data_IF_477947980804
#
_entry.id   IF_477947980804
#
_cell.length_a   1.000
_cell.length_b   1.000
_cell.length_c   1.000
_cell.angle_alpha   90.00
_cell.angle_beta   90.00
_cell.angle_gamma   90.00
#
_symmetry.space_group_name_H-M   'P 1'
#
loop_
_entity.id
_entity.type
_entity.pdbx_description
1 polymer ?
#
# COMPACT_ATOMS: atom_id res chain seq x y z
N UNK A 1 69.54 8.59 -11.50
CA UNK A 1 68.87 7.63 -12.37
C UNK A 1 67.90 6.25 -11.49
N UNK A 2 68.61 5.55 -10.41
CA UNK A 2 68.11 4.52 -9.80
C UNK A 2 67.07 5.31 -8.77
N UNK A 3 67.76 6.28 -8.37
CA UNK A 3 66.95 7.13 -6.90
C UNK A 3 65.68 8.06 -7.70
N UNK A 4 65.79 8.31 -8.49
CA UNK A 4 64.35 9.36 -9.58
C UNK A 4 63.48 7.89 -9.77
N UNK A 5 64.36 6.65 -10.39
CA UNK A 5 62.93 5.90 -10.41
C UNK A 5 61.87 4.84 -9.12
N UNK A 6 62.86 5.24 -8.05
CA UNK A 6 62.24 4.33 -6.64
C UNK A 6 61.22 5.63 -6.19
N UNK A 7 61.66 6.66 -6.23
CA UNK A 7 60.64 8.06 -5.73
C UNK A 7 59.27 8.19 -6.46
N UNK A 8 59.67 7.76 -8.29
CA UNK A 8 58.67 8.13 -8.82
C UNK A 8 57.98 6.47 -8.57
N UNK A 9 57.89 5.69 -8.23
CA UNK A 9 57.13 4.37 -8.13
C UNK A 9 56.72 4.45 -6.63
N UNK A 10 57.21 5.31 -5.45
CA UNK A 10 56.86 5.60 -4.21
C UNK A 10 55.54 6.39 -4.64
N UNK A 11 55.36 7.24 -5.35
CA UNK A 11 54.80 8.51 -6.02
C UNK A 11 53.31 7.82 -6.34
N UNK A 12 53.24 6.86 -7.66
CA UNK A 12 52.25 6.14 -8.00
C UNK A 12 51.81 4.75 -7.45
N UNK A 13 52.67 4.94 -6.10
CA UNK A 13 52.39 3.33 -5.07
C UNK A 13 51.32 4.49 -4.14
N UNK A 14 51.31 5.52 -3.44
CA UNK A 14 50.78 6.60 -2.77
C UNK A 14 48.82 6.61 -3.57
N UNK A 15 49.18 7.48 -4.91
CA UNK A 15 48.23 7.78 -5.40
C UNK A 15 47.28 6.47 -5.82
N UNK A 16 47.72 5.16 -6.28
CA UNK A 16 46.65 4.29 -6.62
C UNK A 16 46.02 4.13 -5.18
N UNK A 17 46.81 4.20 -4.11
CA UNK A 17 46.39 3.28 -2.50
C UNK A 17 44.53 4.68 -2.08
N UNK A 18 45.49 6.33 -2.72
CA UNK A 18 44.40 6.87 -2.51
C UNK A 18 43.16 7.28 -3.32
N UNK A 19 43.45 6.30 -4.41
CA UNK A 19 42.01 6.71 -5.18
C UNK A 19 41.75 5.03 -5.20
N UNK A 20 41.94 4.07 -4.37
CA UNK A 20 41.40 2.72 -3.69
C UNK A 20 40.58 3.32 -2.78
N UNK A 21 41.52 3.99 -1.57
CA UNK A 21 40.48 4.48 -1.26
C UNK A 21 39.14 5.29 -1.08
N UNK A 22 39.64 6.27 -2.42
CA UNK A 22 38.01 7.11 -2.72
C UNK A 22 37.12 6.11 -3.24
N UNK A 23 37.58 5.22 -4.01
CA UNK A 23 36.50 4.27 -4.52
C UNK A 23 35.99 3.24 -3.81
N UNK A 24 36.69 2.93 -2.55
CA UNK A 24 36.05 2.18 -1.71
C UNK A 24 34.68 2.73 -0.30
N UNK A 25 35.61 4.30 -0.29
CA UNK A 25 34.32 4.75 0.45
C UNK A 25 33.39 5.60 -0.62
N UNK A 26 33.47 5.49 -1.60
CA UNK A 26 32.00 5.76 -2.62
C UNK A 26 31.27 4.61 -2.99
N UNK A 27 31.71 3.32 -2.79
CA UNK A 27 31.12 2.17 -2.87
C UNK A 27 30.22 2.56 -1.79
N UNK A 28 31.11 2.18 0.04
CA UNK A 28 30.22 2.28 1.18
C UNK A 28 28.94 3.14 1.07
N UNK A 29 29.18 4.29 0.46
CA UNK A 29 28.63 5.42 0.39
C UNK A 29 26.88 4.90 -0.54
N UNK A 30 27.35 4.16 -1.45
CA UNK A 30 25.95 3.80 -2.16
C UNK A 30 25.39 2.67 -1.58
N UNK A 31 26.19 2.26 -1.08
CA UNK A 31 25.44 0.90 -0.21
C UNK A 31 24.76 1.30 1.05
N UNK A 32 25.30 2.58 1.98
CA UNK A 32 24.80 2.98 2.91
C UNK A 32 23.64 3.47 2.64
N UNK A 33 23.63 4.57 1.28
CA UNK A 33 22.20 4.91 0.72
C UNK A 33 21.13 4.36 0.51
N UNK A 34 21.37 3.25 -0.20
CA UNK A 34 20.58 2.04 -0.63
C UNK A 34 19.72 1.58 0.73
N UNK A 35 20.33 1.10 1.78
CA UNK A 35 19.64 0.52 3.13
C UNK A 35 18.90 1.68 3.64
N UNK A 36 19.50 3.07 3.97
CA UNK A 36 18.95 4.25 4.07
C UNK A 36 17.68 4.28 3.25
N UNK A 37 17.56 4.13 1.95
CA UNK A 37 15.86 4.16 1.71
C UNK A 37 15.30 3.07 2.23
N UNK A 38 16.12 2.01 1.87
CA UNK A 38 14.68 0.88 2.90
C UNK A 38 14.02 1.52 3.89
N UNK A 39 15.22 1.57 4.47
CA UNK A 39 15.32 2.05 6.07
C UNK A 39 13.77 2.95 6.38
N UNK A 40 14.11 4.23 5.68
CA UNK A 40 13.26 5.81 5.34
C UNK A 40 11.60 4.97 4.93
N UNK A 41 11.48 4.33 3.78
CA UNK A 41 10.28 3.91 3.22
C UNK A 41 10.02 2.93 4.15
N UNK A 42 10.45 1.98 5.27
CA UNK A 42 9.37 1.10 5.83
C UNK A 42 9.48 1.97 7.16
N UNK A 43 9.79 3.02 7.85
CA UNK A 43 9.42 3.46 8.67
C UNK A 43 9.04 4.53 8.77
N UNK A 44 7.18 4.74 8.42
CA UNK A 44 6.96 5.90 8.16
C UNK A 44 6.39 6.62 9.50
N UNK A 45 6.60 7.81 9.94
CA UNK A 45 6.48 8.85 10.49
C UNK A 45 4.84 8.43 11.13
N UNK A 46 4.51 8.05 12.34
CA UNK A 46 2.62 8.34 12.76
C UNK A 46 2.04 9.33 12.83
N UNK A 47 1.54 9.79 12.10
CA UNK A 47 0.98 10.68 12.16
C UNK A 47 -0.61 10.82 13.14
N UNK A 48 -0.77 11.58 13.87
CA UNK A 48 -1.88 11.38 14.96
C UNK A 48 -2.82 12.58 14.50
N UNK A 49 -3.39 12.95 13.04
CA UNK A 49 -4.04 13.43 12.48
C UNK A 49 -5.87 12.71 12.55
N UNK A 50 -6.69 12.95 13.60
CA UNK A 50 -8.31 12.49 13.70
C UNK A 50 -9.26 13.14 13.39
N UNK A 51 -9.59 13.12 12.49
CA UNK A 51 -11.04 13.24 12.12
C UNK A 51 -11.81 12.24 12.43
N UNK A 52 -12.58 12.04 13.03
CA UNK A 52 -13.51 11.22 13.22
C UNK A 52 -14.58 11.12 12.36
N UNK A 53 -15.47 9.83 11.85
CA UNK A 53 -16.47 9.65 11.52
C UNK A 53 -17.41 10.47 11.59
N UNK A 54 -17.90 10.99 13.54
CA UNK A 54 -18.94 11.85 13.70
C UNK A 54 -18.65 13.38 13.09
N UNK A 55 -17.59 13.77 12.58
CA UNK A 55 -17.22 14.77 11.98
C UNK A 55 -18.43 14.78 10.59
N UNK A 56 -18.58 13.29 9.69
CA UNK A 56 -18.94 13.93 8.86
C UNK A 56 -20.38 12.98 9.28
N UNK A 57 -21.17 12.85 10.08
CA UNK A 57 -22.27 12.60 11.29
C UNK A 57 -22.80 11.23 10.84
N UNK A 58 -21.35 10.57 11.02
CA UNK A 58 -21.52 8.99 11.21
C UNK A 58 -21.01 8.33 12.36
N UNK A 59 -22.33 7.48 12.79
CA UNK A 59 -22.24 7.05 14.05
C UNK A 59 -20.79 5.71 13.94
N UNK A 60 -20.47 5.59 14.92
CA UNK A 60 -18.83 4.59 14.80
C UNK A 60 -18.70 4.37 16.23
N UNK A 61 -17.96 2.68 16.42
CA UNK A 61 -17.37 2.22 17.75
C UNK A 61 -15.91 2.10 17.28
N UNK A 62 -15.43 2.34 18.49
CA UNK A 62 -13.75 2.97 18.18
C UNK A 62 -13.47 0.97 19.06
N UNK A 63 -12.63 0.50 17.79
CA UNK A 63 -12.53 -1.50 18.03
C UNK A 63 -10.62 -1.14 17.94
N UNK A 64 -9.88 -2.87 18.67
CA UNK A 64 -9.17 -3.29 18.31
C UNK A 64 -9.18 -4.44 18.15
N UNK A 65 -8.60 -4.95 17.52
CA UNK A 65 -8.05 -6.60 16.89
C UNK A 65 -6.55 -7.17 16.41
N UNK A 66 -6.49 -8.17 16.42
CA UNK A 66 -5.00 -8.27 17.08
C UNK A 66 -4.52 -9.14 15.81
N UNK A 67 -3.36 -8.77 14.97
CA UNK A 67 -3.12 -9.61 13.54
C UNK A 67 -2.40 -11.14 14.31
N UNK A 68 -2.34 -12.35 12.91
CA UNK A 68 -1.73 -13.70 13.60
C UNK A 68 -0.05 -13.21 14.08
N UNK A 69 0.45 -12.33 13.92
CA UNK A 69 2.05 -12.15 14.56
C UNK A 69 2.07 -10.89 15.47
N UNK A 70 0.90 -11.22 16.40
CA UNK A 70 0.74 -9.79 17.64
C UNK A 70 0.68 -8.62 17.71
N UNK A 71 0.39 -7.86 16.38
CA UNK A 71 0.52 -6.85 16.27
C UNK A 71 -0.96 -6.43 16.88
N UNK A 72 -0.64 -5.43 17.54
CA UNK A 72 -2.06 -4.43 18.19
C UNK A 72 -2.75 -3.69 16.74
N UNK A 73 -4.03 -3.73 16.25
CA UNK A 73 -4.06 -2.81 15.51
C UNK A 73 -5.49 -1.84 15.64
N UNK A 74 -5.73 -0.71 15.50
CA UNK A 74 -6.67 0.44 15.68
C UNK A 74 -7.61 0.66 14.50
N UNK A 75 -9.00 0.71 15.28
CA UNK A 75 -9.60 0.99 13.77
C UNK A 75 -11.16 1.31 14.49
N UNK A 76 -11.81 1.89 13.47
CA UNK A 76 -13.16 2.26 13.48
C UNK A 76 -14.11 1.72 12.99
N UNK A 77 -15.32 1.07 13.85
CA UNK A 77 -15.90 0.53 13.05
C UNK A 77 -17.65 1.48 12.88
N UNK A 78 -17.57 2.33 11.25
CA UNK A 78 -18.75 2.30 11.34
C UNK A 78 -20.08 2.01 11.10
N UNK A 79 -21.12 2.45 11.59
CA UNK A 79 -22.11 1.87 11.38
C UNK A 79 -23.11 2.06 10.67
N UNK A 80 -24.06 1.11 9.42
CA UNK A 80 -24.86 1.89 8.92
C UNK A 80 -25.69 2.88 9.72
N UNK A 81 -26.25 3.26 8.15
CA UNK A 81 -27.26 4.87 8.67
C UNK A 81 -28.87 3.69 8.87
N UNK A 82 -29.14 3.08 8.16
CA UNK A 82 -30.33 2.41 8.95
C UNK A 82 -29.68 0.58 9.49
N UNK A 83 -30.20 0.05 10.53
CA UNK A 83 -29.89 -0.81 11.22
C UNK A 83 -30.51 -2.21 10.24
N UNK A 84 -29.84 -2.74 9.83
CA UNK A 84 -30.03 -3.86 8.53
C UNK A 84 -29.82 -4.78 9.54
N UNK A 85 -30.58 -5.99 9.98
CA UNK A 85 -29.72 -7.55 10.46
C UNK A 85 -28.88 -8.40 9.07
N UNK A 86 -27.48 -8.80 9.53
CA UNK A 86 -26.69 -8.95 8.37
C UNK A 86 -26.78 -8.40 7.18
N UNK A 87 -25.70 -6.96 7.89
CA UNK A 87 -25.42 -5.70 6.87
C UNK A 87 -24.28 -6.35 6.22
N UNK A 88 -24.19 -6.20 4.96
CA UNK A 88 -23.13 -5.84 4.17
C UNK A 88 -21.73 -5.21 4.62
N UNK A 89 -20.85 -5.59 4.37
CA UNK A 89 -19.86 -4.92 5.26
C UNK A 89 -18.11 -4.35 4.08
N UNK A 90 -17.51 -3.36 4.61
CA UNK A 90 -16.57 -2.21 3.39
C UNK A 90 -15.62 -2.56 4.45
N UNK A 91 -14.24 -3.27 4.12
CA UNK A 91 -13.15 -3.17 5.12
C UNK A 91 -12.39 -2.10 3.65
N UNK A 92 -11.60 -0.67 4.65
CA UNK A 92 -10.76 0.21 3.97
C UNK A 92 -9.73 0.29 4.03
N UNK A 93 -8.89 0.38 3.41
CA UNK A 93 -6.95 0.07 3.62
C UNK A 93 -6.43 1.47 3.37
N UNK A 94 -5.95 1.86 4.07
CA UNK A 94 -5.28 3.02 3.67
C UNK A 94 -3.68 3.19 3.12
N UNK A 95 -3.21 4.30 2.54
CA UNK A 95 -1.68 3.92 1.98
C UNK A 95 -0.69 4.30 3.10
N UNK A 96 0.50 4.40 2.62
CA UNK A 96 1.59 4.74 3.37
C UNK A 96 1.98 6.11 3.91
N UNK A 97 2.23 5.96 5.10
CA UNK A 97 2.01 7.29 5.61
C UNK A 97 0.76 7.98 5.74
N UNK A 98 -0.30 7.31 5.85
CA UNK A 98 -1.54 8.00 5.87
C UNK A 98 -2.17 7.55 7.17
N UNK A 99 -3.27 7.28 7.60
CA UNK A 99 -3.93 6.76 8.60
C UNK A 99 -5.60 6.30 8.29
N UNK A 100 -6.25 5.34 9.21
CA UNK A 100 -7.94 5.59 9.38
C UNK A 100 -8.38 6.80 9.09
N UNK A 101 -8.43 8.16 9.45
CA UNK A 101 -8.71 9.46 9.63
C UNK A 101 -8.68 9.86 7.87
N UNK A 102 -7.98 9.65 6.98
CA UNK A 102 -7.70 10.16 6.14
C UNK A 102 -8.83 9.67 5.25
N UNK A 103 -9.74 8.47 5.04
CA UNK A 103 -10.85 7.70 4.81
C UNK A 103 -12.56 7.66 4.99
N UNK A 104 -12.18 8.69 6.50
CA UNK A 104 -13.39 8.96 7.20
C UNK A 104 -14.85 9.58 6.36
N UNK A 105 -14.34 10.37 5.00
CA UNK A 105 -15.35 11.34 4.46
C UNK A 105 -15.91 10.25 3.61
N UNK A 106 -15.53 8.99 2.76
CA UNK A 106 -15.50 7.90 2.03
C UNK A 106 -16.35 6.87 3.26
N UNK A 107 -15.80 6.84 3.84
CA UNK A 107 -16.57 5.54 5.09
C UNK A 107 -18.05 6.15 4.98
N UNK A 108 -17.66 7.36 5.83
CA UNK A 108 -19.67 8.10 5.93
C UNK A 108 -20.42 8.13 4.68
N UNK A 109 -19.75 8.25 3.33
CA UNK A 109 -20.90 8.05 2.36
C UNK A 109 -20.94 6.74 2.38
N UNK A 110 -19.89 5.86 2.04
CA UNK A 110 -20.49 4.37 2.57
C UNK A 110 -21.25 3.58 3.40
N UNK A 111 -21.44 4.65 4.58
CA UNK A 111 -22.33 3.84 5.60
C UNK A 111 -23.58 4.36 5.25
N UNK A 112 -23.91 5.47 4.36
CA UNK A 112 -25.25 5.96 3.99
C UNK A 112 -25.50 5.05 3.13
N UNK A 113 -24.98 4.14 2.28
CA UNK A 113 -25.86 3.54 1.14
C UNK A 113 -26.02 2.43 2.12
N UNK A 114 -26.02 2.42 3.27
CA UNK A 114 -26.42 0.92 4.51
C UNK A 114 -25.14 -0.21 4.96
N UNK A 115 -24.21 0.58 4.59
CA UNK A 115 -22.69 -0.94 4.33
C UNK A 115 -22.21 -0.76 5.91
N UNK A 116 -22.23 -1.49 6.61
CA UNK A 116 -20.74 -1.27 7.99
C UNK A 116 -19.18 -0.73 7.11
N UNK A 117 -18.98 -0.30 7.49
CA UNK A 117 -17.49 0.06 7.03
C UNK A 117 -16.29 -0.01 8.28
N UNK A 118 -15.19 -0.73 8.12
CA UNK A 118 -14.29 -0.44 8.78
C UNK A 118 -13.25 -0.36 8.68
N UNK A 119 -12.63 1.31 9.60
CA UNK A 119 -11.57 1.80 8.81
C UNK A 119 -10.65 1.33 9.79
N UNK A 120 -9.20 0.73 9.56
CA UNK A 120 -8.22 0.79 10.56
C UNK A 120 -6.67 1.32 10.17
N UNK A 121 -6.03 1.34 11.44
CA UNK A 121 -4.43 1.55 10.66
C UNK A 121 -3.67 0.31 10.79
N UNK A 122 -2.90 0.43 9.79
CA UNK A 122 -1.59 -0.58 9.03
C UNK A 122 -0.83 -0.59 10.43
N UNK A 123 -0.50 -1.68 10.35
CA UNK A 123 0.87 -1.73 11.51
C UNK A 123 2.06 -0.43 11.05
N UNK A 124 2.65 -0.13 11.93
CA UNK A 124 3.43 1.02 11.85
C UNK A 124 3.04 2.63 11.58
N UNK A 125 1.42 2.35 11.16
CA UNK A 125 0.61 3.88 11.00
C UNK A 125 -0.53 3.98 12.07
N UNK A 126 -0.46 5.60 12.62
CA UNK A 126 -1.73 5.77 13.35
C UNK A 126 -1.45 5.71 14.79
N UNK A 127 -2.50 4.83 15.36
CA UNK A 127 -2.88 4.03 16.50
C UNK A 127 -2.24 3.01 16.63
N UNK A 128 -2.08 2.31 15.78
CA UNK A 128 -1.75 1.17 15.53
C UNK A 128 -0.34 0.44 16.06
N UNK A 129 -0.14 -0.98 16.20
CA UNK A 129 1.18 -1.25 16.79
C UNK A 129 2.25 -1.55 15.72
N UNK A 130 3.30 -1.78 16.65
CA UNK A 130 4.52 -2.23 15.14
C UNK A 130 5.56 -0.70 15.12
N UNK A 131 6.55 -1.02 14.61
CA UNK A 131 7.43 0.04 14.03
C UNK A 131 7.70 -0.06 12.47
N UNK A 132 7.31 -1.01 11.70
CA UNK A 132 7.85 -0.84 10.19
C UNK A 132 6.44 -1.45 9.69
N UNK A 133 6.71 -0.67 8.33
CA UNK A 133 5.95 -1.32 6.95
C UNK A 133 6.71 -2.15 6.93
N UNK A 134 6.03 -3.22 5.69
CA UNK A 134 6.37 -4.00 4.88
C UNK A 134 6.28 -3.79 3.76
N UNK A 135 5.20 -2.82 3.09
CA UNK A 135 4.63 -2.08 1.88
C UNK A 135 3.89 -3.26 0.98
N UNK A 136 3.05 -4.49 1.85
CA UNK A 136 2.65 -5.22 0.92
C UNK A 136 2.76 -7.03 1.78
N UNK A 137 3.83 -6.93 2.23
CA UNK A 137 4.09 -8.36 2.64
C UNK A 137 3.19 -8.64 4.33
N UNK A 138 3.71 -8.17 5.18
CA UNK A 138 3.24 -8.11 6.42
C UNK A 138 1.41 -7.52 6.60
N UNK A 139 1.44 -6.32 6.01
CA UNK A 139 0.05 -5.28 5.72
C UNK A 139 -0.92 -6.92 5.08
N UNK A 140 -0.73 -8.03 4.17
CA UNK A 140 -1.77 -8.79 4.08
C UNK A 140 -2.22 -9.93 5.38
N UNK A 141 -1.71 -9.57 6.45
CA UNK A 141 -1.65 -10.33 7.85
C UNK A 141 -2.60 -9.46 8.64
N UNK A 142 -2.45 -8.30 8.47
CA UNK A 142 -3.67 -6.71 8.98
C UNK A 142 -4.89 -7.03 7.77
N UNK A 143 -4.86 -7.33 7.27
CA UNK A 143 -6.37 -6.95 6.35
C UNK A 143 -6.98 -8.99 6.37
N UNK A 144 -6.26 -9.66 7.09
CA UNK A 144 -7.10 -11.15 7.42
C UNK A 144 -7.14 -11.00 8.56
N UNK A 145 -6.29 -10.59 9.82
CA UNK A 145 -7.29 -10.21 11.18
C UNK A 145 -8.12 -9.11 10.90
N UNK A 146 -8.37 -7.89 10.15
CA UNK A 146 -9.33 -6.89 9.71
C UNK A 146 -10.83 -8.10 9.29
N UNK A 147 -10.61 -8.76 8.35
CA UNK A 147 -11.71 -9.89 7.54
C UNK A 147 -12.10 -10.74 8.91
N UNK A 148 -11.09 -11.37 9.79
CA UNK A 148 -11.76 -12.18 11.14
C UNK A 148 -12.31 -11.72 11.76
N UNK A 149 -12.14 -10.26 11.88
CA UNK A 149 -12.69 -9.26 13.27
C UNK A 149 -14.36 -8.92 12.20
N UNK A 150 -13.75 -8.63 11.35
CA UNK A 150 -15.51 -8.31 10.54
C UNK A 150 -16.38 -9.47 10.52
N UNK A 151 -15.99 -10.99 10.38
CA UNK A 151 -16.50 -11.85 10.32
C UNK A 151 -17.14 -12.60 11.26
N UNK A 152 -16.33 -12.34 12.47
CA UNK A 152 -17.31 -12.34 14.08
C UNK A 152 -18.23 -11.54 14.15
N UNK A 153 -18.72 -10.83 13.76
CA UNK A 153 -19.75 -9.72 14.08
C UNK A 153 -20.70 -10.34 13.82
N UNK A 154 -21.78 -10.61 14.55
CA UNK A 154 -23.49 -10.71 14.08
C UNK A 154 -24.28 -10.04 13.58
N UNK A 155 -23.68 -8.80 13.37
CA UNK A 155 -24.72 -7.71 12.57
C UNK A 155 -24.13 -7.97 11.29
N UNK A 156 -22.91 -8.61 10.72
CA UNK A 156 -22.87 -8.06 9.35
C UNK A 156 -22.45 -9.46 8.64
N UNK A 157 -23.30 -9.48 7.29
CA UNK A 157 -22.96 -11.06 6.79
C UNK A 157 -21.39 -11.47 6.18
N UNK A 158 -20.90 -12.24 6.65
CA UNK A 158 -20.04 -12.76 5.85
C UNK A 158 -19.31 -12.35 4.89
N UNK A 159 -20.78 -12.96 4.04
CA UNK A 159 -20.74 -13.53 2.70
C UNK A 159 -20.48 -12.57 1.83
N UNK A 160 -21.03 -11.15 2.37
CA UNK A 160 -21.21 -10.18 1.60
C UNK A 160 -19.95 -9.00 1.99
N UNK A 161 -18.44 -9.27 2.08
CA UNK A 161 -18.05 -8.26 2.98
C UNK A 161 -17.28 -7.75 1.17
N UNK A 162 -16.31 -6.91 1.04
CA UNK A 162 -15.94 -5.71 0.48
C UNK A 162 -14.61 -5.38 1.16
N UNK A 163 -13.57 -5.29 -0.36
CA UNK A 163 -12.62 -4.13 0.64
C UNK A 163 -12.47 -3.25 -0.40
N UNK A 164 -12.16 -2.10 -0.24
CA UNK A 164 -11.31 -0.67 -0.40
C UNK A 164 -9.79 -0.45 -0.75
N UNK A 165 -9.24 -0.46 -1.33
CA UNK A 165 -7.51 -0.23 -0.83
C UNK A 165 -6.79 0.84 -1.43
N UNK A 166 -6.37 1.94 -1.23
CA UNK A 166 -5.68 3.01 -1.74
C UNK A 166 -4.08 2.92 -1.27
N UNK A 167 -3.40 2.88 -2.47
CA UNK A 167 -2.13 2.93 -3.18
C UNK A 167 -1.21 1.38 -2.10
N UNK A 168 -0.49 1.85 -0.97
CA UNK A 168 -0.18 0.75 -0.28
C UNK A 168 -1.22 -0.43 -0.09
N UNK A 169 -2.33 0.11 0.45
CA UNK A 169 -3.61 -0.64 0.55
C UNK A 169 -4.38 -1.35 -0.80
N UNK A 170 -4.01 -0.71 -1.49
CA UNK A 170 -4.65 -1.22 -2.84
C UNK A 170 -3.94 -2.10 -3.35
N UNK A 171 -2.74 -2.00 -3.23
CA UNK A 171 -1.93 -3.59 -3.90
C UNK A 171 -1.75 -4.57 -2.67
N UNK A 172 -2.32 -4.04 -1.13
CA UNK A 172 -2.10 -4.95 0.05
C UNK A 172 -3.59 -5.45 0.08
N UNK A 173 -5.01 -5.05 -0.61
CA UNK A 173 -6.22 -5.77 -0.54
C UNK A 173 -5.99 -7.26 -1.62
N UNK A 174 -5.53 -6.35 -2.90
CA UNK A 174 -5.19 -7.33 -4.14
C UNK A 174 -4.53 -8.82 -3.83
N UNK A 175 -2.96 -8.58 -3.00
CA UNK A 175 -2.74 -9.72 -2.57
C UNK A 175 -3.22 -10.55 -1.28
N UNK A 176 -4.10 -9.75 -0.21
CA UNK A 176 -4.65 -10.18 0.91
C UNK A 176 -6.12 -11.34 -0.17
N UNK A 177 -6.74 -10.11 -1.22
CA UNK A 177 -7.70 -10.93 -1.65
C UNK A 177 -7.12 -12.20 -2.52
N UNK A 178 -6.32 -12.37 -3.09
CA UNK A 178 -5.68 -13.78 -4.07
C UNK A 178 -5.50 -14.78 -2.92
N UNK A 179 -4.72 -14.29 -1.47
CA UNK A 179 -4.16 -15.25 -0.70
C UNK A 179 -5.24 -16.03 -0.05
N UNK A 180 -5.92 -15.03 0.63
CA UNK A 180 -7.50 -15.36 2.03
C UNK A 180 -8.45 -15.95 0.93
N UNK A 181 -8.87 -15.81 0.27
CA UNK A 181 -10.39 -15.27 -0.40
C UNK A 181 -11.07 -14.30 0.59
N UNK A 182 -12.03 -14.77 0.30
CA UNK A 182 -13.48 -14.36 1.40
C UNK A 182 -13.47 -12.09 1.09
N UNK A 183 -13.22 -12.27 0.15
CA UNK A 183 -14.11 -10.72 -0.40
C UNK A 183 -14.80 -10.63 -1.35
N UNK A 184 -16.31 -10.72 -1.73
CA UNK A 184 -17.16 -10.52 -2.43
C UNK A 184 -16.67 -9.35 -3.64
N UNK A 185 -16.07 -9.02 -3.85
CA UNK A 185 -15.59 -7.44 -4.05
C UNK A 185 -14.45 -6.81 -3.76
N UNK A 186 -13.66 -5.85 -4.59
CA UNK A 186 -12.52 -5.35 -4.39
C UNK A 186 -12.68 -4.32 -5.49
N UNK A 187 -12.07 -2.79 -4.72
CA UNK A 187 -11.55 -1.74 -5.71
C UNK A 187 -9.85 -1.39 -4.57
N UNK A 188 -9.31 -1.09 -5.71
CA UNK A 188 -8.21 -0.76 -5.71
C UNK A 188 -7.45 0.25 -6.40
N UNK A 189 -7.74 1.62 -5.63
CA UNK A 189 -6.91 2.93 -6.05
C UNK A 189 -6.09 2.99 -5.98
N UNK A 190 -4.83 3.43 -7.26
CA UNK A 190 -3.68 4.12 -6.88
C UNK A 190 -2.58 2.76 -6.69
N UNK A 191 -2.81 1.62 -7.08
CA UNK A 191 -2.11 0.61 -6.63
C UNK A 191 -1.27 0.27 -7.33
N UNK A 192 -0.11 -0.42 -7.00
CA UNK A 192 1.32 -0.72 -7.74
C UNK A 192 1.27 -2.20 -8.28
N UNK A 193 1.28 -2.53 -9.48
CA UNK A 193 1.88 -3.80 -9.63
C UNK A 193 2.93 -4.74 -9.33
N UNK A 194 4.30 -4.30 -8.69
CA UNK A 194 5.00 -5.06 -7.96
C UNK A 194 5.64 -3.91 -7.02
N UNK A 195 6.32 -4.36 -5.55
CA UNK A 195 7.40 -3.68 -5.02
C UNK A 195 8.49 -3.36 -5.85
N UNK A 196 8.96 -3.94 -6.88
CA UNK A 196 10.32 -3.69 -7.06
C UNK A 196 10.49 -2.74 -8.40
N UNK A 197 8.92 -2.74 -9.06
CA UNK A 197 9.03 -1.68 -9.81
C UNK A 197 8.56 -0.41 -9.31
N UNK A 198 7.89 -0.21 -8.07
CA UNK A 198 7.43 1.14 -7.66
C UNK A 198 8.54 1.27 -6.94
N UNK A 199 9.47 0.51 -6.28
CA UNK A 199 11.04 1.05 -5.92
C UNK A 199 11.78 1.42 -6.89
N UNK A 200 11.77 1.15 -8.13
CA UNK A 200 12.28 1.50 -9.25
C UNK A 200 11.67 2.93 -10.09
N UNK A 201 10.51 3.16 -9.52
CA UNK A 201 10.15 4.03 -9.99
C UNK A 201 10.11 5.37 -8.79
N UNK A 202 10.48 5.25 -7.62
CA UNK A 202 10.21 5.91 -6.65
C UNK A 202 12.18 6.26 -6.13
N UNK A 203 13.05 5.33 -6.80
CA UNK A 203 14.70 5.99 -6.34
C UNK A 203 15.04 6.94 -8.30
N UNK A 204 14.55 6.23 -9.07
CA UNK A 204 14.74 7.24 -10.59
C UNK A 204 13.99 8.69 -10.67
N UNK A 205 12.36 7.91 -10.33
CA UNK A 205 10.92 9.27 -10.17
C UNK A 205 11.38 10.27 -8.98
N UNK A 206 11.45 9.55 -7.92
CA UNK A 206 11.15 10.45 -6.79
C UNK A 206 12.64 10.86 -6.02
N UNK A 207 13.17 10.44 -5.88
CA UNK A 207 14.76 10.19 -5.39
C UNK A 207 16.11 11.22 -6.14
N UNK A 208 15.62 10.92 -7.71
CA UNK A 208 16.32 11.17 -8.87
C UNK A 208 17.66 10.17 -8.95
N UNK A 209 18.13 9.40 -8.56
CA UNK A 209 18.92 8.31 -8.72
C UNK A 209 18.55 7.15 -9.54
N UNK A 210 19.60 6.84 -10.10
CA UNK A 210 20.18 5.85 -11.53
C UNK A 210 19.56 4.84 -10.52
N UNK A 211 18.54 3.84 -11.48
CA UNK A 211 18.16 2.65 -11.21
C UNK A 211 19.34 1.41 -10.50
N UNK A 212 20.53 1.33 -11.17
CA UNK A 212 21.88 1.23 -11.29
C UNK A 212 23.33 1.72 -10.33
N UNK A 213 23.60 1.59 -9.20
CA UNK A 213 23.42 0.66 -8.08
C UNK A 213 22.54 0.57 -7.24
N UNK A 214 21.32 1.57 -7.38
CA UNK A 214 20.83 1.43 -5.77
C UNK A 214 19.39 1.06 -6.23
N UNK A 215 18.86 0.84 -7.28
CA UNK A 215 17.66 -0.25 -7.00
C UNK A 215 17.90 -2.21 -6.68
N UNK A 216 19.38 -3.04 -7.10
CA UNK A 216 19.42 -3.98 -6.85
C UNK A 216 20.09 -4.16 -5.23
N UNK A 217 20.81 -2.79 -4.92
CA UNK A 217 21.27 -3.13 -3.34
C UNK A 217 19.99 -2.31 -2.43
N UNK A 218 18.87 -1.50 -2.68
CA UNK A 218 17.71 -1.85 -1.78
C UNK A 218 16.76 -2.85 -1.79
N UNK A 219 16.97 -3.55 -2.77
CA UNK A 219 16.45 -4.93 -2.74
C UNK A 219 17.03 -6.12 -2.21
N UNK A 220 18.30 -6.00 -2.35
CA UNK A 220 18.58 -7.09 -1.27
C UNK A 220 18.80 -6.73 -0.05
N UNK A 221 18.64 -5.38 0.59
CA UNK A 221 18.55 -4.64 1.50
C UNK A 221 17.25 -4.61 2.06
N UNK A 222 15.89 -4.79 1.73
CA UNK A 222 14.53 -5.16 1.78
C UNK A 222 14.66 -6.59 1.93
N UNK A 223 15.37 -7.62 1.55
CA UNK A 223 15.25 -9.08 1.18
C UNK A 223 15.69 -9.25 2.50
N UNK A 224 17.26 -8.69 2.84
CA UNK A 224 17.64 -9.25 4.17
C UNK A 224 16.81 -8.81 5.43
N UNK A 225 16.54 -7.65 5.04
CA UNK A 225 15.42 -6.89 6.61
C UNK A 225 14.41 -7.64 6.48
N UNK A 226 13.36 -8.22 5.94
CA UNK A 226 12.06 -8.89 6.13
C UNK A 226 12.24 -10.30 5.61
N UNK A 227 13.28 -10.87 5.40
CA UNK A 227 13.46 -12.65 5.01
C UNK A 227 12.21 -12.65 4.21
N UNK A 228 12.20 -11.98 3.33
CA UNK A 228 11.21 -12.38 1.93
C UNK A 228 12.05 -11.82 0.68
N UNK A 229 11.13 -12.31 -0.27
CA UNK A 229 11.81 -12.00 -1.27
C UNK A 229 10.53 -10.52 -1.96
N UNK A 230 11.36 -9.87 -2.63
CA UNK A 230 9.91 -8.93 -3.68
C UNK A 230 8.90 -8.98 -4.16
N UNK A 231 9.67 -10.00 -5.32
CA UNK A 231 8.97 -11.14 -5.97
C UNK A 231 7.06 -11.28 -5.26
N UNK A 232 7.34 -11.41 -4.18
CA UNK A 232 6.43 -12.04 -3.21
C UNK A 232 5.42 -10.70 -3.17
N UNK A 233 5.94 -9.89 -3.50
CA UNK A 233 4.60 -8.23 -3.32
C UNK A 233 4.54 -7.99 -4.68
N UNK A 234 3.99 -8.58 -5.54
CA UNK A 234 3.63 -8.24 -6.87
C UNK A 234 2.34 -8.75 -7.10
N UNK A 235 1.24 -7.30 -6.55
CA UNK A 235 -0.35 -7.48 -6.56
C UNK A 235 -0.55 -8.33 -8.81
N UNK A 236 0.38 -7.79 -9.38
CA UNK A 236 -0.06 -8.28 -10.79
C UNK A 236 -0.18 -9.72 -11.27
N UNK A 237 0.81 -10.48 -10.40
CA UNK A 237 1.16 -12.16 -10.64
C UNK A 237 -0.06 -12.63 -10.48
N UNK A 238 -0.98 -12.09 -9.29
CA UNK A 238 -1.97 -12.87 -8.12
C UNK A 238 -3.06 -12.74 -8.33
N UNK A 239 -3.62 -11.03 -9.00
CA UNK A 239 -4.68 -10.44 -9.10
C UNK A 239 -5.74 -11.03 -10.12
N UNK A 240 -5.24 -12.37 -11.27
CA UNK A 240 -6.01 -13.18 -11.72
C UNK A 240 -6.93 -14.08 -10.88
N UNK A 241 -6.23 -14.81 -9.95
CA UNK A 241 -6.80 -15.58 -9.12
C UNK A 241 -7.54 -15.50 -8.12
N UNK A 242 -8.00 -13.69 -8.17
CA UNK A 242 -9.20 -13.55 -7.21
C UNK A 242 -10.05 -13.65 -7.93
N UNK A 243 -10.38 -13.40 -9.49
CA UNK A 243 -11.81 -14.45 -10.03
C UNK A 243 -12.48 -15.52 -9.26
N UNK A 244 -13.62 -15.54 -9.06
CA UNK A 244 -15.13 -14.44 -9.45
C UNK A 244 -15.31 -13.43 -9.11
N UNK A 245 -14.57 -13.37 -7.93
CA UNK A 245 -14.76 -11.91 -7.28
C UNK A 245 -14.23 -10.86 -8.20
N UNK A 246 -15.44 -9.64 -8.21
CA UNK A 246 -14.77 -8.42 -9.02
C UNK A 246 -14.27 -7.66 -8.34
N UNK A 247 -13.35 -6.91 -9.58
CA UNK A 247 -11.64 -6.13 -9.33
C UNK A 247 -12.62 -4.44 -9.70
N UNK A 248 -12.93 -3.57 -9.06
CA UNK A 248 -12.70 -2.51 -9.98
C UNK A 248 -11.05 -1.74 -9.65
N UNK A 249 -10.01 -1.19 -10.33
CA UNK A 249 -9.71 -0.81 -10.22
C UNK A 249 -9.47 0.76 -10.88
N UNK A 250 -8.73 1.66 -10.02
CA UNK A 250 -9.19 3.53 -9.96
C UNK A 250 -7.50 3.76 -10.45
N UNK A 251 -6.89 4.45 -11.05
CA UNK A 251 -5.75 5.64 -11.16
C UNK A 251 -5.78 6.38 -11.53
N UNK A 252 -5.17 7.53 -11.33
CA UNK A 252 -4.91 8.63 -11.68
C UNK A 252 -3.98 9.01 -12.73
N UNK A 253 -4.39 9.98 -14.04
CA UNK A 253 -3.56 10.15 -14.87
C UNK A 253 -2.63 11.07 -14.93
N UNK A 254 -2.67 11.96 -13.92
CA UNK A 254 -1.63 12.71 -13.44
C UNK A 254 -0.47 12.29 -12.56
N UNK A 255 -0.87 10.76 -11.84
CA UNK A 255 -0.07 10.15 -10.70
C UNK A 255 1.54 9.84 -10.86
N UNK A 256 2.16 10.83 -10.08
CA UNK A 256 3.73 10.65 -10.55
C UNK A 256 4.49 9.79 -9.72
N UNK A 257 3.35 9.16 -8.69
CA UNK A 257 4.11 8.26 -7.86
C UNK A 257 4.11 7.01 -7.75
N UNK A 258 2.58 6.51 -8.87
CA UNK A 258 2.18 4.97 -9.30
C UNK A 258 1.37 5.63 -10.12
N UNK A 259 2.07 5.71 -11.59
CA UNK A 259 1.78 6.06 -12.32
C UNK A 259 0.59 5.20 -13.55
N UNK A 260 -0.16 5.86 -14.08
CA UNK A 260 -1.49 5.33 -14.60
C UNK A 260 -1.43 3.88 -15.26
N UNK A 261 -0.65 3.50 -15.53
CA UNK A 261 -0.15 2.33 -16.08
C UNK A 261 -0.01 1.17 -15.68
N UNK A 262 0.55 1.47 -14.08
CA UNK A 262 0.35 0.20 -13.33
C UNK A 262 -1.36 -0.15 -13.19
N UNK A 263 -2.20 0.80 -12.73
CA UNK A 263 -3.73 0.34 -12.97
C UNK A 263 -4.12 -0.47 -14.37
N UNK A 264 -3.43 0.14 -15.58
CA UNK A 264 -3.72 -0.72 -16.95
C UNK A 264 -2.99 -1.86 -16.73
N UNK A 265 -1.92 -2.25 -16.07
CA UNK A 265 -1.67 -3.66 -15.83
C UNK A 265 -2.00 -4.87 -15.21
N UNK A 266 -2.61 -3.96 -14.08
CA UNK A 266 -3.29 -4.81 -12.76
C UNK A 266 -4.94 -5.22 -13.91
N UNK A 267 -5.42 -4.06 -14.39
CA UNK A 267 -6.60 -4.09 -14.88
C UNK A 267 -6.20 -5.47 -16.58
N UNK A 268 -5.26 -5.36 -17.04
CA UNK A 268 -4.54 -6.24 -18.11
C UNK A 268 -4.87 -8.13 -17.33
N UNK A 269 -4.21 -7.74 -16.49
CA UNK A 269 -3.77 -9.31 -15.79
C UNK A 269 -5.27 -9.45 -14.77
N UNK A 270 -6.25 -8.98 -14.46
CA UNK A 270 -7.33 -9.08 -13.58
C UNK A 270 -8.51 -10.33 -14.59
N UNK A 271 -8.68 -10.90 -13.75
CA UNK A 271 -10.09 -11.83 -14.46
C UNK A 271 -10.93 -11.37 -14.52
N UNK A 272 -12.00 -11.98 -15.37
CA UNK A 272 -14.02 -11.02 -15.06
C UNK A 272 -14.24 -11.91 -13.33
N UNK A 273 -15.40 -10.72 -13.27
CA UNK A 273 -15.61 -9.45 -13.83
C UNK A 273 -14.77 -8.30 -13.43
N UNK A 274 -14.17 -7.68 -14.25
CA UNK A 274 -13.67 -6.35 -13.82
C UNK A 274 -13.99 -5.25 -14.60
N UNK A 275 -13.45 -3.85 -13.90
CA UNK A 275 -13.28 -2.64 -14.36
C UNK A 275 -12.48 -1.60 -13.96
N UNK A 276 -11.98 -1.09 -15.20
CA UNK A 276 -11.25 0.22 -14.97
C UNK A 276 -10.93 1.59 -15.24
N UNK A 277 -11.16 2.45 -14.13
CA UNK A 277 -11.21 3.81 -14.23
C UNK A 277 -10.33 4.54 -14.26
N UNK A 278 -9.59 5.68 -15.11
CA UNK A 278 -9.09 6.29 -15.19
C UNK A 278 -9.45 7.72 -14.85
N UNK A 279 -8.78 8.19 -14.17
CA UNK A 279 -9.58 10.17 -13.81
C UNK A 279 -8.68 10.96 -14.18
N UNK A 280 -8.57 11.65 -15.31
CA UNK A 280 -8.05 12.69 -15.95
C UNK A 280 -7.48 13.55 -15.28
N UNK A 281 -6.01 13.86 -15.14
CA UNK A 281 -5.10 15.07 -14.36
C UNK A 281 -5.68 14.43 -12.55
N UNK A 282 -5.68 13.64 -12.05
CA UNK A 282 -5.84 13.63 -10.79
C UNK A 282 -4.07 12.66 -10.28
N UNK A 283 -3.35 13.41 -9.53
CA UNK A 283 -2.35 12.99 -8.94
C UNK A 283 -2.48 12.21 -7.78
N UNK A 284 -1.42 11.53 -7.20
CA UNK A 284 -1.60 10.71 -6.25
C UNK A 284 -2.32 11.12 -5.11
N UNK A 285 -3.06 10.56 -4.59
CA UNK A 285 -4.06 10.91 -3.21
C UNK A 285 -5.27 11.34 -4.12
N UNK A 286 -5.07 12.18 -5.21
CA UNK A 286 -6.07 13.34 -5.27
C UNK A 286 -7.18 12.34 -6.10
N UNK A 287 -7.43 11.06 -6.58
CA UNK A 287 -8.56 10.54 -7.52
C UNK A 287 -10.28 10.75 -6.95
N UNK A 288 -10.41 10.87 -5.80
CA UNK A 288 -11.36 11.13 -4.78
C UNK A 288 -11.82 12.65 -5.00
N UNK A 289 -10.82 13.61 -4.60
CA UNK A 289 -11.29 14.91 -4.96
C UNK A 289 -11.46 15.40 -6.28
N UNK A 290 -10.63 14.47 -7.29
CA UNK A 290 -10.55 15.19 -8.72
C UNK A 290 -12.03 14.45 -9.06
N UNK A 291 -12.88 13.65 -8.92
CA UNK A 291 -13.71 13.16 -9.44
C UNK A 291 -14.48 13.40 -8.35
N UNK A 292 -14.35 13.60 -7.24
CA UNK A 292 -15.71 14.55 -6.60
C UNK A 292 -16.89 13.65 -6.51
N UNK A 293 -18.35 13.94 -6.32
CA UNK A 293 -19.27 13.00 -6.13
C UNK A 293 -19.85 12.10 -7.15
N UNK A 294 -18.81 12.27 -8.38
CA UNK A 294 -18.83 10.84 -9.47
C UNK A 294 -18.15 9.73 -8.72
N UNK A 295 -17.32 10.04 -7.88
CA UNK A 295 -16.12 9.14 -7.18
C UNK A 295 -17.07 7.70 -5.99
N UNK A 296 -17.92 8.72 -5.34
CA UNK A 296 -18.75 8.40 -4.37
C UNK A 296 -19.62 7.19 -4.89
N UNK A 297 -20.32 7.73 -6.01
CA UNK A 297 -21.31 7.22 -7.09
C UNK A 297 -20.92 5.93 -7.45
N UNK A 298 -19.98 5.82 -8.05
CA UNK A 298 -19.66 5.00 -9.01
C UNK A 298 -18.53 4.06 -8.31
N UNK A 299 -17.79 4.04 -6.87
CA UNK A 299 -17.24 3.16 -5.60
C UNK A 299 -18.86 2.44 -5.37
N UNK A 300 -20.16 3.75 -4.67
CA UNK A 300 -21.04 3.08 -4.11
C UNK A 300 -21.71 1.73 -5.66
N UNK A 301 -22.25 1.96 -6.35
CA UNK A 301 -22.49 1.61 -6.51
C UNK A 301 -21.31 0.19 -7.56
N UNK A 302 -20.55 0.20 -7.60
CA UNK A 302 -19.93 -1.26 -7.70
C UNK A 302 -20.11 -1.99 -6.72
N UNK A 303 -19.90 -1.41 -5.47
CA UNK A 303 -20.12 -2.36 -4.24
C UNK A 303 -21.82 -2.64 -4.56
N UNK A 304 -22.77 -1.94 -4.61
CA UNK A 304 -24.29 -2.63 -4.18
C UNK A 304 -24.07 -3.36 -5.02
N UNK A 305 -23.77 -3.50 -6.23
CA UNK A 305 -23.59 -4.50 -7.74
C UNK A 305 -23.91 -5.65 -7.55
N UNK A 306 -22.44 -5.76 -6.03
CA UNK A 306 -21.95 -7.29 -5.98
C UNK A 306 -21.90 -7.87 -4.43
N UNK A 307 -22.41 -6.59 -3.43
CA UNK A 307 -22.84 -7.14 -2.18
C UNK A 307 -23.99 -6.92 -1.56
N UNK A 308 -24.96 -6.34 -2.43
CA UNK A 308 -26.28 -5.92 -1.80
C UNK A 308 -27.38 -7.43 -3.03
#
# INVERSE_FOLDING_TARGET
MLNDKAQSLKGTFTFAKVLMNILLGVILLIIALSFILVYVNTHPPKYSLHIPPSEYRADYEVVSFTSEDGILLKGWLVKPAHSALQAPAIIICHGIGANKSDFTELAALISRRGYVVLLFDFRAHGESGGRRTSIGYLEQKDIAAALQFIKARREIDPKRIGIYGFSLGGSSAILAAAKTGGFSAIVADSAFTSLRDQARDAITGFYHLPAFPFLPLSVLGYELYFQTRVEHIAPVNVIAGIAPAPVLIIAGEGDRLIPADNGRKLFAAAGEPKELWLIPGADHGATFAAAGGEYEKRVGEFFDRYLK
#
